data_IF_003043603080
#
_entry.id   IF_003043603080
#
_cell.length_a   1.000
_cell.length_b   1.000
_cell.length_c   1.000
_cell.angle_alpha   90.00
_cell.angle_beta   90.00
_cell.angle_gamma   90.00
#
_symmetry.space_group_name_H-M   'P 1'
#
loop_
_entity.id
_entity.type
_entity.pdbx_description
1 polymer ?
#
# COMPACT_ATOMS: atom_id res chain seq x y z
N UNK A 1 18.29 -5.44 -7.64
CA UNK A 1 18.28 -6.70 -8.54
C UNK A 1 16.66 -6.96 -9.49
N UNK A 2 16.15 -7.58 -8.32
CA UNK A 2 14.79 -8.03 -8.79
C UNK A 2 14.24 -7.56 -10.18
N UNK A 3 14.16 -5.82 -9.71
CA UNK A 3 13.70 -5.25 -10.51
C UNK A 3 14.12 -4.57 -11.58
N UNK A 4 15.45 -4.60 -12.15
CA UNK A 4 16.24 -4.40 -13.07
C UNK A 4 15.94 -5.73 -13.92
N UNK A 5 16.06 -7.27 -13.45
CA UNK A 5 15.59 -7.90 -14.01
C UNK A 5 14.01 -8.10 -14.86
N UNK A 6 13.03 -7.70 -14.01
CA UNK A 6 12.01 -7.80 -14.61
C UNK A 6 11.27 -6.55 -15.90
N UNK A 7 12.42 -5.90 -15.73
CA UNK A 7 12.66 -4.48 -16.08
C UNK A 7 13.54 -5.16 -18.01
N UNK A 8 13.95 -6.00 -17.24
CA UNK A 8 15.14 -6.86 -19.10
C UNK A 8 13.81 -7.92 -18.98
N UNK A 9 12.99 -8.34 -18.82
CA UNK A 9 11.88 -9.67 -19.66
C UNK A 9 10.74 -8.76 -19.84
N UNK A 10 10.30 -7.71 -19.92
CA UNK A 10 9.05 -6.56 -20.10
C UNK A 10 9.18 -5.39 -21.31
N UNK A 11 10.71 -5.02 -21.23
CA UNK A 11 10.56 -3.93 -21.96
C UNK A 11 11.24 -4.13 -23.47
N UNK A 12 10.62 -3.06 -24.09
CA UNK A 12 10.98 -3.22 -25.86
C UNK A 12 12.38 -3.54 -26.22
N UNK A 13 13.34 -2.82 -25.01
CA UNK A 13 14.32 -2.86 -25.32
C UNK A 13 15.21 -4.41 -25.24
N UNK A 14 14.69 -4.93 -24.44
CA UNK A 14 14.96 -6.31 -24.23
C UNK A 14 14.29 -7.33 -25.44
N UNK A 15 13.07 -7.22 -26.15
CA UNK A 15 12.88 -7.62 -26.82
C UNK A 15 13.54 -7.72 -28.39
N UNK A 16 14.01 -6.25 -28.47
CA UNK A 16 14.51 -5.95 -29.67
C UNK A 16 16.08 -6.76 -29.55
N UNK A 17 16.97 -6.40 -28.26
CA UNK A 17 17.82 -7.27 -28.15
C UNK A 17 17.79 -8.69 -28.59
N UNK A 18 16.87 -9.34 -27.88
CA UNK A 18 16.63 -10.54 -27.80
C UNK A 18 16.26 -11.02 -29.63
N UNK A 19 15.59 -10.26 -30.40
CA UNK A 19 15.14 -10.46 -31.73
C UNK A 19 16.71 -10.15 -32.52
N UNK A 20 17.57 -9.26 -31.97
CA UNK A 20 19.03 -9.25 -32.94
C UNK A 20 19.96 -10.27 -32.59
N UNK A 21 19.68 -10.77 -31.60
CA UNK A 21 20.44 -11.62 -31.31
C UNK A 21 20.52 -12.90 -31.95
N UNK A 22 18.96 -13.38 -32.08
CA UNK A 22 18.60 -14.54 -33.09
C UNK A 22 18.51 -14.49 -34.20
N UNK A 23 18.66 -13.27 -35.01
CA UNK A 23 18.37 -12.86 -36.13
C UNK A 23 20.44 -12.89 -36.72
N UNK A 24 20.96 -12.38 -35.96
CA UNK A 24 22.64 -12.94 -35.74
C UNK A 24 23.05 -14.30 -35.84
N UNK A 25 22.36 -14.58 -35.15
CA UNK A 25 22.83 -16.24 -34.38
C UNK A 25 22.19 -17.32 -36.35
N UNK A 26 20.80 -16.80 -36.62
CA UNK A 26 20.35 -17.41 -37.67
C UNK A 26 20.97 -16.55 -39.29
N UNK A 27 21.40 -15.76 -39.12
CA UNK A 27 22.52 -15.35 -40.26
C UNK A 27 23.99 -15.76 -40.21
N UNK A 28 24.86 -16.25 -39.45
CA UNK A 28 25.85 -16.51 -39.07
C UNK A 28 26.16 -18.02 -39.34
N UNK A 29 24.52 -18.80 -39.32
CA UNK A 29 24.57 -20.40 -39.51
C UNK A 29 24.74 -20.59 -40.91
N UNK A 30 24.36 -19.71 -41.97
CA UNK A 30 24.24 -19.76 -43.20
C UNK A 30 25.54 -19.74 -44.29
N UNK A 31 26.32 -20.66 -44.37
CA UNK A 31 27.77 -21.07 -44.83
C UNK A 31 28.09 -19.68 -46.39
N UNK A 32 26.94 -19.54 -47.10
CA UNK A 32 26.80 -18.62 -47.97
C UNK A 32 27.02 -17.58 -47.93
N UNK A 33 27.06 -16.42 -46.35
CA UNK A 33 26.87 -15.55 -46.14
C UNK A 33 28.20 -15.06 -45.75
N UNK A 34 29.10 -15.48 -45.19
CA UNK A 34 30.25 -15.44 -43.84
C UNK A 34 31.23 -14.55 -44.59
N UNK A 35 31.22 -14.20 -46.34
CA UNK A 35 31.60 -13.60 -47.18
C UNK A 35 31.57 -12.00 -46.68
N UNK A 36 30.16 -11.91 -46.49
CA UNK A 36 29.67 -10.88 -46.08
C UNK A 36 29.42 -10.32 -44.67
N UNK A 37 30.29 -11.33 -43.76
CA UNK A 37 30.10 -11.10 -42.22
C UNK A 37 30.36 -10.02 -41.51
N UNK A 38 31.15 -9.19 -42.13
CA UNK A 38 31.18 -7.49 -41.97
C UNK A 38 30.39 -6.54 -41.84
N UNK A 39 29.62 -6.79 -43.23
CA UNK A 39 28.37 -6.16 -43.69
C UNK A 39 26.52 -6.54 -42.41
N UNK A 40 26.92 -7.51 -42.02
CA UNK A 40 26.29 -8.73 -40.89
C UNK A 40 26.28 -7.83 -39.78
N UNK A 41 27.48 -7.42 -39.37
CA UNK A 41 28.22 -7.29 -37.83
C UNK A 41 27.60 -5.64 -37.94
N UNK A 42 27.85 -4.68 -38.99
CA UNK A 42 27.48 -3.69 -39.12
C UNK A 42 26.29 -2.87 -38.45
N UNK A 43 24.87 -3.83 -39.70
CA UNK A 43 23.83 -3.81 -38.88
C UNK A 43 23.38 -4.28 -37.52
N UNK A 44 24.06 -5.24 -37.02
CA UNK A 44 23.81 -5.65 -35.79
C UNK A 44 24.06 -4.77 -35.06
N UNK A 45 25.52 -3.81 -34.71
CA UNK A 45 25.47 -3.03 -34.08
C UNK A 45 25.27 -1.56 -34.31
N UNK A 46 24.39 -1.14 -35.74
CA UNK A 46 23.65 0.07 -36.02
C UNK A 46 22.20 -0.52 -34.88
N UNK A 47 21.56 -1.30 -34.69
CA UNK A 47 20.83 -2.33 -34.19
C UNK A 47 20.20 -2.07 -32.64
N UNK A 48 21.88 -2.45 -32.40
CA UNK A 48 22.13 -2.44 -30.41
C UNK A 48 21.90 -0.57 -30.30
N UNK A 49 22.43 0.12 -31.19
CA UNK A 49 22.67 1.84 -30.81
C UNK A 49 21.20 1.68 -30.93
N UNK A 50 19.77 1.83 -31.51
CA UNK A 50 18.98 2.10 -31.51
C UNK A 50 18.07 1.42 -30.49
N UNK A 51 18.71 0.14 -30.25
CA UNK A 51 17.89 -0.42 -28.91
C UNK A 51 18.37 0.77 -27.44
N UNK A 52 19.78 0.96 -27.44
CA UNK A 52 20.42 1.70 -26.47
C UNK A 52 19.94 3.34 -26.07
N UNK A 53 19.69 3.69 -27.60
CA UNK A 53 19.04 4.85 -27.64
C UNK A 53 17.43 5.09 -27.11
N UNK A 54 16.81 4.00 -27.83
CA UNK A 54 15.10 3.70 -26.73
C UNK A 54 15.54 3.44 -25.71
N UNK A 55 16.33 2.77 -25.02
CA UNK A 55 16.19 2.65 -23.43
C UNK A 55 16.65 3.99 -23.10
N UNK A 56 17.71 4.63 -23.27
CA UNK A 56 18.18 5.82 -22.29
C UNK A 56 16.38 6.83 -22.69
N UNK A 57 15.77 6.87 -23.79
CA UNK A 57 14.68 7.49 -23.76
C UNK A 57 13.55 7.26 -22.59
N UNK A 58 13.45 6.56 -22.17
CA UNK A 58 12.81 5.49 -21.45
C UNK A 58 12.98 5.99 -20.10
N UNK A 59 14.18 5.62 -20.03
CA UNK A 59 15.11 6.30 -18.67
C UNK A 59 14.48 7.01 -18.47
N UNK A 60 14.58 8.05 -18.80
CA UNK A 60 14.59 9.67 -18.97
C UNK A 60 13.05 9.89 -18.63
N UNK A 61 12.86 9.35 -19.55
CA UNK A 61 10.88 9.61 -19.17
C UNK A 61 10.48 9.20 -17.73
N UNK A 62 11.29 7.73 -17.29
CA UNK A 62 10.39 7.22 -15.83
C UNK A 62 11.02 8.64 -14.70
N UNK A 63 12.74 9.04 -15.10
CA UNK A 63 12.98 9.77 -14.02
C UNK A 63 12.54 11.01 -13.70
N UNK A 64 11.93 11.57 -15.08
CA UNK A 64 11.30 12.82 -15.15
C UNK A 64 9.61 12.46 -14.56
N UNK A 65 9.12 11.21 -14.63
CA UNK A 65 7.90 11.12 -13.75
C UNK A 65 8.33 10.80 -12.37
N UNK A 66 9.47 10.28 -11.96
CA UNK A 66 10.25 10.17 -10.43
C UNK A 66 10.01 11.85 -9.62
N UNK A 67 10.55 12.29 -10.48
CA UNK A 67 11.23 13.55 -10.40
C UNK A 67 9.58 14.51 -9.96
N UNK A 68 8.98 14.40 -10.94
CA UNK A 68 7.36 15.19 -10.62
C UNK A 68 6.72 14.48 -9.96
N UNK A 69 6.83 13.57 -9.22
CA UNK A 69 5.79 12.56 -8.28
C UNK A 69 6.99 13.33 -7.12
N UNK A 70 8.05 13.19 -6.74
CA UNK A 70 8.77 13.81 -5.30
C UNK A 70 8.16 15.26 -5.14
N UNK A 71 8.10 15.89 -6.44
CA UNK A 71 8.21 17.38 -6.24
C UNK A 71 6.60 17.76 -5.93
N UNK A 72 5.58 17.31 -6.64
CA UNK A 72 4.21 17.11 -6.01
C UNK A 72 3.99 16.18 -4.53
N UNK A 73 4.85 15.17 -4.14
CA UNK A 73 4.81 14.71 -2.61
C UNK A 73 5.76 15.92 -1.61
N UNK A 74 6.53 17.25 -2.20
CA UNK A 74 7.32 18.36 -1.85
C UNK A 74 6.02 18.99 -1.72
N UNK A 75 5.83 19.71 -2.56
CA UNK A 75 4.36 20.58 -2.24
C UNK A 75 3.30 20.53 -1.53
N UNK A 76 2.66 19.20 -1.65
CA UNK A 76 1.84 18.73 -0.57
C UNK A 76 2.12 18.78 0.64
N UNK A 77 3.59 18.01 0.76
CA UNK A 77 3.71 18.42 2.84
C UNK A 77 4.31 19.15 2.59
N UNK A 78 4.92 20.55 2.03
CA UNK A 78 4.69 22.21 2.64
C UNK A 78 3.37 22.70 2.26
N UNK A 79 2.59 22.52 2.11
CA UNK A 79 0.93 22.38 1.86
C UNK A 79 0.68 22.27 4.01
N UNK A 80 1.06 21.02 3.69
CA UNK A 80 0.41 20.84 5.15
C UNK A 80 0.96 21.21 6.09
N UNK A 81 2.56 21.64 6.05
CA UNK A 81 3.44 22.31 7.47
C UNK A 81 3.12 23.90 7.12
N UNK A 82 2.43 24.75 6.14
CA UNK A 82 2.03 25.69 5.81
C UNK A 82 0.39 25.52 6.87
N UNK A 83 -0.16 24.82 6.67
CA UNK A 83 -1.90 24.83 7.76
C UNK A 83 -1.30 24.97 8.89
N UNK A 84 -1.09 25.98 9.70
CA UNK A 84 -0.70 26.32 11.26
C UNK A 84 -0.98 24.97 12.13
N UNK A 85 0.54 24.65 12.13
CA UNK A 85 0.35 24.18 13.63
C UNK A 85 0.19 25.38 14.80
N UNK A 86 -1.24 25.37 14.93
CA UNK A 86 -1.15 26.36 16.09
C UNK A 86 -0.51 25.62 17.25
N UNK A 87 -0.15 25.69 18.25
CA UNK A 87 0.19 24.98 19.53
C UNK A 87 -0.78 24.65 20.41
N UNK A 88 -1.24 23.72 20.45
CA UNK A 88 -2.26 23.33 21.56
C UNK A 88 -1.69 23.36 22.42
N UNK A 89 -2.08 24.27 23.66
CA UNK A 89 -2.07 24.22 24.96
C UNK A 89 -2.54 23.57 26.06
N UNK A 90 -2.41 22.38 25.52
CA UNK A 90 -2.69 21.28 26.51
C UNK A 90 -1.43 20.68 26.55
N UNK A 91 -1.58 20.81 27.58
CA UNK A 91 -0.57 19.99 28.86
C UNK A 91 -0.63 18.41 28.89
N UNK A 92 -0.89 17.58 27.32
CA UNK A 92 -1.02 16.30 27.31
C UNK A 92 0.28 15.62 28.24
N UNK A 93 0.26 14.62 29.03
CA UNK A 93 1.21 14.38 29.58
C UNK A 93 1.59 13.11 28.74
N UNK A 94 2.32 13.65 27.96
CA UNK A 94 3.51 12.60 27.05
C UNK A 94 3.05 11.81 27.38
N UNK A 95 2.91 10.63 27.09
CA UNK A 95 3.34 8.87 27.00
C UNK A 95 4.97 8.99 26.01
N UNK A 96 5.57 8.33 27.07
CA UNK A 96 7.37 7.99 26.15
C UNK A 96 6.26 6.85 24.71
N UNK A 97 7.03 7.38 23.67
CA UNK A 97 6.51 6.62 22.37
C UNK A 97 6.32 5.34 22.32
N UNK A 98 7.37 4.85 23.57
CA UNK A 98 7.43 3.34 23.40
C UNK A 98 6.40 2.70 24.62
N UNK A 99 5.48 3.28 25.35
CA UNK A 99 4.57 3.37 26.18
C UNK A 99 3.18 3.07 25.90
N UNK A 100 2.96 4.59 24.83
CA UNK A 100 2.44 4.43 23.47
C UNK A 100 2.17 3.36 22.46
N UNK A 101 3.95 2.95 21.70
CA UNK A 101 3.63 2.25 20.88
C UNK A 101 2.85 0.57 21.41
N UNK A 102 3.30 0.47 22.84
CA UNK A 102 2.66 -1.18 23.60
C UNK A 102 1.18 -1.05 24.26
N UNK A 103 0.84 0.20 24.34
CA UNK A 103 -0.81 0.26 24.93
C UNK A 103 -1.61 0.02 23.40
N UNK A 104 -0.66 0.93 22.30
CA UNK A 104 -1.51 0.66 20.77
C UNK A 104 -1.67 -1.03 21.02
N UNK A 105 -0.40 -1.55 20.36
CA UNK A 105 -0.74 -2.98 20.32
C UNK A 105 -1.35 -3.67 21.23
N UNK A 106 -0.82 -3.34 22.65
CA UNK A 106 -2.18 -4.00 23.40
C UNK A 106 -3.34 -3.78 23.39
N UNK A 107 -4.32 -2.83 22.75
CA UNK A 107 -5.49 -2.69 21.99
C UNK A 107 -5.82 -3.36 21.01
N UNK A 108 -5.03 -3.16 20.21
CA UNK A 108 -5.19 -3.83 18.56
C UNK A 108 -3.96 -5.47 19.11
N UNK A 109 -4.23 -6.49 19.73
CA UNK A 109 -3.36 -7.27 19.29
C UNK A 109 -3.67 -8.46 18.16
N UNK A 110 -2.28 -9.04 17.43
CA UNK A 110 -1.98 -9.48 16.22
C UNK A 110 -2.80 -10.78 16.18
N UNK A 111 -3.18 -11.47 17.66
CA UNK A 111 -3.53 -12.94 17.80
C UNK A 111 -4.96 -12.84 17.76
N UNK A 112 -5.39 -11.88 18.44
CA UNK A 112 -6.72 -12.13 19.44
C UNK A 112 -7.31 -11.11 18.66
N UNK A 113 -9.18 -10.92 18.95
CA UNK A 113 -10.02 -10.31 18.42
C UNK A 113 -10.24 -9.83 17.44
N UNK A 114 -10.49 -8.25 17.08
CA UNK A 114 -10.70 -7.42 15.77
C UNK A 114 -9.74 -7.91 14.42
N UNK A 115 -8.27 -8.12 14.90
CA UNK A 115 -7.35 -8.06 14.06
C UNK A 115 -7.08 -9.63 13.44
N UNK A 116 -7.63 -10.28 14.33
CA UNK A 116 -7.57 -12.09 13.65
C UNK A 116 -8.74 -12.28 13.18
N UNK A 117 -10.11 -11.99 13.58
CA UNK A 117 -11.15 -11.75 12.63
C UNK A 117 -11.16 -11.08 11.13
N UNK A 118 -11.00 -10.07 11.08
CA UNK A 118 -10.53 -9.60 10.01
C UNK A 118 -9.38 -10.10 9.45
N UNK A 119 -8.49 -11.03 9.89
CA UNK A 119 -7.55 -11.91 8.87
C UNK A 119 -8.07 -13.31 8.29
N UNK A 120 -8.90 -14.25 9.68
CA UNK A 120 -9.30 -15.24 9.08
C UNK A 120 -10.39 -15.43 8.20
N UNK A 121 -11.65 -13.98 8.60
CA UNK A 121 -12.73 -14.16 7.96
C UNK A 121 -12.84 -12.95 6.50
N UNK A 122 -12.57 -13.19 5.50
CA UNK A 122 -12.60 -12.48 4.08
C UNK A 122 -13.26 -12.33 4.04
N UNK A 123 -14.85 -12.79 4.45
CA UNK A 123 -16.07 -12.73 4.23
C UNK A 123 -16.52 -11.68 5.48
N UNK A 124 -16.59 -10.67 4.81
CA UNK A 124 -17.65 -9.73 5.89
C UNK A 124 -19.21 -10.16 6.12
N UNK A 125 -19.67 -11.20 6.17
CA UNK A 125 -20.59 -11.97 6.95
C UNK A 125 -21.42 -11.27 8.57
N UNK A 126 -20.56 -11.50 9.30
CA UNK A 126 -21.13 -10.73 10.93
C UNK A 126 -19.67 -10.64 11.67
N UNK A 127 -19.68 -9.53 12.20
CA UNK A 127 -18.69 -8.65 13.08
C UNK A 127 -19.25 -8.75 14.80
N UNK A 128 -18.85 -9.10 15.55
CA UNK A 128 -18.83 -9.41 16.78
C UNK A 128 -18.67 -7.72 17.47
N UNK A 129 -19.56 -7.14 17.95
CA UNK A 129 -20.14 -5.79 18.55
C UNK A 129 -18.79 -5.46 19.25
N UNK A 130 -18.22 -6.54 20.15
CA UNK A 130 -17.55 -6.48 21.57
C UNK A 130 -16.16 -6.61 20.97
N UNK A 131 -15.76 -7.20 19.38
CA UNK A 131 -14.27 -6.84 19.04
C UNK A 131 -14.30 -4.98 18.68
N UNK A 132 -14.96 -4.49 18.16
CA UNK A 132 -15.07 -2.85 17.73
C UNK A 132 -14.58 -1.90 18.37
N UNK A 133 -15.08 -2.25 20.24
CA UNK A 133 -14.56 -1.98 21.22
C UNK A 133 -13.04 -1.13 21.56
N UNK A 134 -12.08 -2.35 21.09
CA UNK A 134 -10.43 -1.73 20.62
C UNK A 134 -10.49 -0.38 20.04
N UNK A 135 -10.56 -0.99 18.70
CA UNK A 135 -10.90 0.13 17.65
C UNK A 135 -11.33 1.47 17.87
N UNK A 136 -12.63 1.50 18.61
CA UNK A 136 -13.28 2.87 19.24
C UNK A 136 -12.24 3.13 20.09
N UNK A 137 -11.99 2.45 21.14
CA UNK A 137 -10.79 2.99 22.09
C UNK A 137 -9.66 3.70 21.63
N UNK A 138 -8.97 2.92 20.90
CA UNK A 138 -8.07 3.52 19.90
C UNK A 138 -8.10 4.86 19.37
N UNK A 139 -9.41 4.98 18.50
CA UNK A 139 -9.31 6.40 17.92
C UNK A 139 -9.69 7.42 19.42
N UNK A 140 -10.32 6.91 19.92
CA UNK A 140 -10.20 7.99 21.05
C UNK A 140 -9.27 8.59 21.67
N UNK A 141 -8.56 7.37 22.23
CA UNK A 141 -7.60 7.70 23.29
C UNK A 141 -6.31 7.87 22.29
N UNK A 142 -5.81 8.23 21.09
CA UNK A 142 -5.02 8.72 20.04
C UNK A 142 -4.77 9.52 19.59
N UNK A 143 -6.53 10.01 19.12
CA UNK A 143 -6.80 11.23 18.02
C UNK A 143 -5.88 12.35 18.38
N UNK A 144 -4.74 12.77 19.43
CA UNK A 144 -4.32 13.67 19.65
C UNK A 144 -2.40 13.44 19.53
N UNK A 145 -2.61 12.05 19.75
CA UNK A 145 -1.19 11.70 20.07
C UNK A 145 -0.19 11.67 18.66
N UNK A 146 0.91 11.99 18.89
CA UNK A 146 2.18 12.14 17.88
C UNK A 146 3.60 11.46 18.34
N UNK A 147 4.31 10.67 17.43
CA UNK A 147 5.63 10.08 17.77
C UNK A 147 6.21 11.27 16.98
N UNK A 148 7.56 11.20 18.05
CA UNK A 148 8.45 11.82 18.18
C UNK A 148 9.64 11.41 16.35
N UNK A 149 9.90 10.86 16.50
CA UNK A 149 10.19 9.59 15.05
C UNK A 149 9.46 9.76 14.21
N UNK A 150 9.58 10.28 12.74
CA UNK A 150 9.28 11.04 11.73
C UNK A 150 8.41 9.59 11.13
N UNK A 151 9.33 8.43 11.24
CA UNK A 151 8.94 6.71 10.93
C UNK A 151 7.74 5.93 11.36
N UNK A 152 7.93 6.34 12.76
CA UNK A 152 6.95 5.76 13.89
C UNK A 152 5.71 6.34 13.84
N UNK A 153 5.89 7.88 13.53
CA UNK A 153 5.20 8.83 13.68
C UNK A 153 3.78 8.40 11.85
N UNK A 154 4.80 8.20 11.01
CA UNK A 154 4.13 7.68 9.77
C UNK A 154 2.99 6.33 10.15
N UNK A 155 3.48 5.22 10.15
CA UNK A 155 3.07 4.37 10.92
C UNK A 155 1.87 4.17 11.52
N UNK A 156 2.01 5.43 13.01
CA UNK A 156 0.57 5.26 13.50
C UNK A 156 -0.03 5.97 12.68
N UNK A 157 0.36 7.21 11.95
CA UNK A 157 -1.09 8.09 10.94
C UNK A 157 -1.58 7.19 10.15
N UNK A 158 -0.85 6.13 9.50
CA UNK A 158 -1.60 5.20 9.06
C UNK A 158 -2.31 4.08 9.05
N UNK A 159 -1.88 3.46 10.24
CA UNK A 159 -2.68 3.37 11.21
C UNK A 159 -4.58 3.87 11.66
N UNK A 160 -3.95 4.63 12.62
CA UNK A 160 -5.02 5.86 12.53
C UNK A 160 -6.21 6.06 11.66
N UNK A 161 -6.08 6.48 10.44
CA UNK A 161 -6.77 6.50 8.99
C UNK A 161 -7.29 5.47 8.78
N UNK A 162 -6.61 4.32 8.96
CA UNK A 162 -7.44 2.91 8.57
C UNK A 162 -8.13 2.26 9.46
N UNK A 163 -8.03 2.30 10.54
CA UNK A 163 -8.50 2.43 11.86
C UNK A 163 -10.04 3.35 11.67
N UNK A 164 -9.84 4.36 11.84
CA UNK A 164 -11.06 6.06 11.43
C UNK A 164 -12.14 5.30 9.85
N UNK A 165 -11.52 4.85 8.63
CA UNK A 165 -11.93 4.53 7.54
C UNK A 165 -12.70 3.30 7.94
N UNK A 166 -12.15 2.35 8.88
CA UNK A 166 -12.55 1.18 9.28
C UNK A 166 -13.94 1.51 10.15
N UNK A 167 -13.84 2.35 10.93
CA UNK A 167 -14.64 2.90 11.60
C UNK A 167 -16.17 3.25 11.48
N UNK A 168 -15.62 4.32 10.55
CA UNK A 168 -16.95 5.31 9.52
C UNK A 168 -17.51 4.38 9.05
N UNK A 169 -17.33 3.47 7.93
CA UNK A 169 -17.83 1.90 7.54
C UNK A 169 -18.35 0.98 8.41
N UNK A 170 -18.15 0.51 9.01
CA UNK A 170 -18.81 0.00 10.25
C UNK A 170 -20.25 0.28 10.59
N UNK A 171 -20.06 1.29 10.95
CA UNK A 171 -21.22 2.65 11.42
C UNK A 171 -22.21 3.00 10.55
N UNK A 172 -21.36 3.21 9.13
CA UNK A 172 -21.95 3.59 7.98
C UNK A 172 -23.11 2.56 7.23
N UNK A 173 -22.42 1.43 7.32
CA UNK A 173 -22.36 0.03 6.30
C UNK A 173 -23.22 -1.37 7.12
N UNK A 174 -23.42 -1.36 8.35
CA UNK A 174 -23.69 -2.62 9.31
C UNK A 174 -24.63 -1.97 10.13
N UNK A 175 -25.53 -2.91 10.51
CA UNK A 175 -26.70 -2.66 11.36
C UNK A 175 -26.37 -3.87 12.51
N UNK A 176 -27.03 -3.94 13.79
CA UNK A 176 -27.04 -4.99 14.61
C UNK A 176 -27.64 -6.29 13.99
N UNK A 177 -27.40 -7.56 14.21
CA UNK A 177 -28.50 -8.46 13.91
C UNK A 177 -29.96 -8.16 14.72
N UNK A 178 -31.04 -8.68 14.14
CA UNK A 178 -32.35 -8.70 14.99
C UNK A 178 -32.16 -9.91 16.27
N UNK A 179 -31.75 -10.73 15.51
CA UNK A 179 -31.75 -11.94 16.27
C UNK A 179 -30.58 -11.95 17.62
N UNK A 180 -29.50 -11.55 17.32
CA UNK A 180 -28.35 -11.07 18.24
C UNK A 180 -27.48 -9.98 18.20
N UNK A 181 -28.13 -9.24 19.45
CA UNK A 181 -27.51 -7.87 19.48
C UNK A 181 -26.00 -7.87 19.41
N UNK A 182 -25.46 -8.61 19.83
CA UNK A 182 -23.70 -8.96 19.85
C UNK A 182 -23.27 -8.80 18.82
N UNK A 183 -23.80 -9.15 17.71
CA UNK A 183 -23.60 -9.29 16.08
C UNK A 183 -23.62 -8.02 15.71
N UNK A 184 -22.82 -7.67 14.14
CA UNK A 184 -23.45 -6.30 13.42
C UNK A 184 -23.49 -7.32 12.21
N UNK A 185 -23.96 -7.10 10.94
CA UNK A 185 -23.82 -7.78 9.35
C UNK A 185 -23.69 -6.59 8.79
N UNK A 186 -23.46 -6.58 7.59
CA UNK A 186 -23.90 -5.65 6.55
C UNK A 186 -25.40 -5.42 6.34
N UNK A 187 -25.70 -4.46 6.06
CA UNK A 187 -27.10 -4.12 5.81
C UNK A 187 -27.33 -4.85 4.62
N UNK A 188 -28.77 -5.88 4.12
CA UNK A 188 -28.56 -6.49 3.45
C UNK A 188 -29.38 -5.27 2.16
N UNK A 189 -29.20 -6.26 0.83
CA UNK A 189 -29.08 -5.54 -0.37
C UNK A 189 -30.91 -5.48 -0.38
N UNK A 190 -31.64 -5.82 0.23
CA UNK A 190 -32.96 -5.87 0.19
C UNK A 190 -33.31 -4.18 1.13
N UNK A 191 -32.46 -3.76 2.24
CA UNK A 191 -33.11 -2.39 2.76
C UNK A 191 -32.03 -1.07 1.62
N UNK A 192 -31.25 -1.37 0.49
CA UNK A 192 -30.80 -0.39 0.01
C UNK A 192 -31.56 -0.08 -1.38
N UNK A 193 -31.42 1.23 -1.65
CA UNK A 193 -32.24 2.04 -2.61
C UNK A 193 -31.60 0.95 -4.01
N UNK A 194 -30.14 0.86 -4.07
CA UNK A 194 -29.42 0.14 -5.26
C UNK A 194 -29.61 -1.22 -5.35
N UNK A 195 -29.90 -1.84 -4.03
CA UNK A 195 -30.04 -3.63 -3.83
C UNK A 195 -28.89 -3.82 -4.36
N UNK A 196 -28.76 -4.98 -4.16
CA UNK A 196 -27.26 -6.24 -4.47
C UNK A 196 -26.84 -5.61 -4.73
N UNK A 197 -26.41 -5.12 -6.08
CA UNK A 197 -25.57 -3.97 -6.55
C UNK A 197 -24.61 -3.41 -5.10
N UNK A 198 -25.53 -2.12 -5.00
CA UNK A 198 -24.90 -1.45 -3.30
C UNK A 198 -24.47 -2.70 -2.08
N UNK A 199 -25.08 -3.48 -1.96
CA UNK A 199 -24.35 -4.63 -1.18
C UNK A 199 -23.29 -5.54 -0.98
N UNK A 200 -22.78 -5.65 -2.64
CA UNK A 200 -21.84 -5.87 -3.44
C UNK A 200 -20.63 -5.06 -3.25
N UNK A 201 -20.87 -3.52 -3.57
CA UNK A 201 -19.87 -2.65 -3.38
C UNK A 201 -19.17 -2.25 -1.90
N UNK A 202 -20.33 -2.03 -1.26
CA UNK A 202 -20.36 -2.05 0.11
C UNK A 202 -19.03 -2.84 1.31
N UNK A 203 -19.92 -4.61 0.60
CA UNK A 203 -19.07 -5.94 1.28
C UNK A 203 -17.73 -5.41 0.46
N UNK A 204 -17.30 -5.10 -0.63
CA UNK A 204 -16.01 -5.24 -1.19
C UNK A 204 -15.27 -4.05 -0.67
N UNK A 205 -16.21 -2.76 -0.29
CA UNK A 205 -15.08 -1.81 0.69
C UNK A 205 -14.72 -2.06 1.73
N UNK A 206 -15.40 -3.02 2.68
CA UNK A 206 -15.52 -3.56 3.63
C UNK A 206 -14.52 -4.06 3.75
N UNK A 207 -13.66 -5.47 2.87
CA UNK A 207 -12.86 -5.86 2.78
C UNK A 207 -11.93 -5.55 2.02
N UNK A 208 -11.42 -4.06 1.48
CA UNK A 208 -10.44 -3.75 1.43
C UNK A 208 -10.08 -2.86 2.79
N UNK A 209 -11.00 -1.81 3.61
CA UNK A 209 -10.55 -1.78 4.68
C UNK A 209 -10.18 -2.50 5.49
N UNK A 210 -10.79 -3.32 5.75
CA UNK A 210 -10.03 -4.45 6.90
C UNK A 210 -8.89 -4.70 6.17
N UNK A 211 -9.01 -4.75 5.33
CA UNK A 211 -7.21 -5.68 4.75
C UNK A 211 -6.17 -4.41 5.22
N UNK A 212 -6.75 -3.34 4.64
CA UNK A 212 -6.17 -1.95 4.61
C UNK A 212 -5.47 -1.75 6.73
N UNK A 213 -6.41 -1.92 7.55
CA UNK A 213 -6.19 -1.81 8.71
C UNK A 213 -5.23 -2.97 9.28
N UNK A 214 -5.52 -3.90 8.81
CA UNK A 214 -4.40 -5.05 9.05
C UNK A 214 -2.90 -4.88 8.81
N UNK A 215 -3.02 -4.65 7.60
CA UNK A 215 -1.69 -4.22 7.11
C UNK A 215 -0.87 -3.62 7.73
N UNK A 216 -1.82 -2.07 8.24
CA UNK A 216 -0.94 -0.68 8.75
C UNK A 216 -0.78 -0.95 9.53
N UNK A 217 -1.23 -1.69 10.79
CA UNK A 217 -1.33 -2.42 12.33
C UNK A 217 -0.19 -3.23 12.10
N UNK A 218 -0.20 -4.22 10.90
CA UNK A 218 1.27 -4.96 11.22
C UNK A 218 2.30 -3.93 10.66
N UNK A 219 2.47 -3.02 9.70
CA UNK A 219 3.47 -1.76 9.29
C UNK A 219 4.30 -1.18 10.54
N UNK A 220 2.84 -1.01 11.39
CA UNK A 220 3.05 -0.09 12.96
C UNK A 220 4.15 -0.94 13.23
N UNK A 221 3.30 -2.38 14.02
CA UNK A 221 4.55 -3.09 14.57
C UNK A 221 5.87 -3.28 14.57
N UNK A 222 5.75 -3.34 12.87
CA UNK A 222 7.32 -3.67 12.65
C UNK A 222 8.35 -2.55 12.63
N UNK A 223 7.43 -1.30 12.40
CA UNK A 223 8.32 0.07 12.68
C UNK A 223 8.78 -0.33 14.41
N UNK A 224 7.56 -0.51 14.83
CA UNK A 224 7.33 -0.33 16.29
C UNK A 224 9.14 -1.12 16.89
N UNK A 225 8.94 -2.24 16.45
CA UNK A 225 10.22 -3.87 16.59
C UNK A 225 11.63 -2.99 15.92
N UNK A 226 11.67 -2.07 15.01
CA UNK A 226 12.73 -1.84 14.30
C UNK A 226 13.32 -0.57 15.06
N UNK A 227 12.64 0.30 15.60
CA UNK A 227 12.80 1.04 16.53
C UNK A 227 12.74 1.20 17.91
N UNK A 228 12.68 -0.18 18.32
CA UNK A 228 13.02 -0.34 19.66
C UNK A 228 12.23 -0.38 20.13
N UNK A 229 10.99 0.61 20.37
CA UNK A 229 9.93 0.82 21.42
C UNK A 229 8.80 -0.16 21.46
N UNK A 230 9.39 -1.30 21.59
CA UNK A 230 8.48 -2.26 21.67
C UNK A 230 9.27 -3.85 21.53
N UNK A 231 9.72 -4.14 23.23
CA UNK A 231 10.60 -5.61 23.40
C UNK A 231 10.11 -7.06 22.92
#
# INVERSE_FOLDING_TARGET
MKRFLDFLTNSPAAVTFAVLSVLGIVVFAVPGLHPFAWAIGLILCLGVIVALLMFHGEWRRAQIQIDSLRQLLSTERGRLDTLGLTPVDEEVTALPDEERARRILGLLPDSAGLVQSLRLDATYGTLDVDELEPLHTFRKEFSKSSFDNPRSHTAFMNLYRAAEALSIWVNEETRQLADDKTKREIRPGDSRKGGWREYTEARSRGESLGARFVSARWEFNQTALELGLVA
#
